data_IF_049245274506
#
_entry.id   IF_049245274506
#
_cell.length_a   1.000
_cell.length_b   1.000
_cell.length_c   1.000
_cell.angle_alpha   90.00
_cell.angle_beta   90.00
_cell.angle_gamma   90.00
#
_symmetry.space_group_name_H-M   'P 1'
#
loop_
_entity.id
_entity.type
_entity.pdbx_description
1 polymer ?
#
# COMPACT_ATOMS: atom_id res chain seq x y z
N UNK A 1 46.93 15.73 -1.17
CA UNK A 1 46.00 17.08 -1.36
C UNK A 1 45.28 16.40 -2.34
N UNK A 2 44.22 16.45 -2.64
CA UNK A 2 42.89 16.34 -3.51
C UNK A 2 43.54 16.82 -4.72
N UNK A 3 43.80 18.04 -5.10
CA UNK A 3 44.01 18.96 -5.61
C UNK A 3 46.09 18.74 -6.24
N UNK A 4 46.42 18.90 -7.57
CA UNK A 4 47.39 19.35 -7.98
C UNK A 4 48.14 20.49 -8.27
N UNK A 5 48.89 21.20 -7.61
CA UNK A 5 49.17 22.44 -7.71
C UNK A 5 49.67 22.88 -9.13
N UNK A 6 50.21 22.66 -9.87
CA UNK A 6 50.37 22.43 -11.34
C UNK A 6 49.29 22.66 -12.26
N UNK A 7 48.35 21.42 -11.92
CA UNK A 7 47.32 21.46 -12.94
C UNK A 7 46.15 22.48 -12.57
N UNK A 8 45.96 23.32 -11.25
CA UNK A 8 45.19 24.35 -10.77
C UNK A 8 45.85 25.38 -11.29
N UNK A 9 47.03 25.67 -10.78
CA UNK A 9 47.97 27.28 -11.00
C UNK A 9 47.31 27.66 -9.41
N UNK A 10 47.86 26.82 -8.79
CA UNK A 10 47.22 27.81 -7.39
C UNK A 10 48.24 28.67 -6.85
N UNK A 11 47.28 29.77 -6.67
CA UNK A 11 48.47 31.27 -6.18
C UNK A 11 48.52 31.16 -4.96
N UNK A 12 50.03 30.70 -4.57
CA UNK A 12 50.48 30.65 -3.08
C UNK A 12 50.83 32.01 -2.46
N UNK A 13 50.28 32.58 -1.21
CA UNK A 13 50.72 33.89 -0.49
C UNK A 13 50.84 33.43 0.58
N UNK A 14 52.18 34.36 1.21
CA UNK A 14 52.62 33.64 2.66
C UNK A 14 52.66 32.36 3.60
N UNK A 15 53.05 31.37 2.20
CA UNK A 15 52.80 29.74 2.24
C UNK A 15 51.71 29.46 2.60
N UNK A 16 50.67 30.14 2.00
CA UNK A 16 49.05 29.51 2.24
C UNK A 16 48.62 29.77 0.91
N UNK A 17 47.33 28.71 0.01
CA UNK A 17 46.51 28.73 -0.50
C UNK A 17 44.84 29.49 -0.43
N UNK A 18 45.19 31.00 -0.60
CA UNK A 18 44.34 31.29 0.02
C UNK A 18 42.67 31.35 -0.86
N UNK A 19 43.49 31.35 -2.12
CA UNK A 19 41.68 31.13 -2.70
C UNK A 19 41.37 29.54 -2.15
N UNK A 20 42.05 28.68 -2.56
CA UNK A 20 41.79 27.59 -1.80
C UNK A 20 40.75 27.27 -0.58
N UNK A 21 41.17 27.95 0.17
CA UNK A 21 41.17 28.08 1.54
C UNK A 21 39.50 28.73 1.66
N UNK A 22 39.61 29.86 0.82
CA UNK A 22 38.60 30.87 0.80
C UNK A 22 37.37 29.94 0.08
N UNK A 23 37.25 29.55 -1.17
CA UNK A 23 36.75 27.76 -1.80
C UNK A 23 36.05 27.13 -0.65
N UNK A 24 37.17 26.48 0.33
CA UNK A 24 36.69 25.40 1.13
C UNK A 24 35.70 26.17 2.34
N UNK A 25 35.78 27.06 2.96
CA UNK A 25 35.18 28.02 4.02
C UNK A 25 33.76 28.03 3.18
N UNK A 26 33.61 28.51 2.21
CA UNK A 26 32.40 28.86 1.56
C UNK A 26 31.64 27.11 1.12
N UNK A 27 32.20 26.69 0.70
CA UNK A 27 31.64 25.17 0.21
C UNK A 27 31.20 24.11 1.60
N UNK A 28 31.90 25.06 2.59
CA UNK A 28 30.93 23.50 4.33
C UNK A 28 30.53 24.85 4.83
N UNK A 29 29.67 26.17 4.36
CA UNK A 29 29.30 27.29 5.04
C UNK A 29 29.55 28.08 6.10
N UNK A 30 31.20 27.51 6.18
CA UNK A 30 31.87 28.84 7.46
C UNK A 30 32.07 30.03 6.66
N UNK A 31 30.59 30.78 6.71
CA UNK A 31 30.88 32.43 5.90
C UNK A 31 31.59 33.16 7.16
N UNK A 32 31.46 32.75 8.83
CA UNK A 32 32.37 33.26 9.47
C UNK A 32 33.89 33.50 9.42
N UNK A 33 34.11 32.21 9.11
CA UNK A 33 36.08 31.68 9.06
C UNK A 33 36.08 32.36 7.45
N UNK A 34 35.12 32.64 6.40
CA UNK A 34 35.66 33.01 4.95
C UNK A 34 35.49 34.48 5.43
N UNK A 35 34.96 35.56 6.18
CA UNK A 35 34.64 36.60 6.59
C UNK A 35 36.00 36.77 7.22
N UNK A 36 36.62 36.27 7.92
CA UNK A 36 38.10 36.23 9.00
C UNK A 36 39.34 36.02 7.96
N UNK A 37 38.98 35.36 6.90
CA UNK A 37 40.39 35.29 6.23
C UNK A 37 40.58 36.48 5.15
N UNK A 38 39.19 36.69 4.62
CA UNK A 38 39.13 38.04 3.75
C UNK A 38 39.67 39.56 4.69
N UNK A 39 39.44 39.45 6.02
CA UNK A 39 39.97 40.32 6.75
C UNK A 39 40.91 40.70 7.21
N UNK A 40 41.89 38.81 7.66
CA UNK A 40 43.17 38.86 7.62
C UNK A 40 44.10 39.24 6.53
N UNK A 41 43.86 38.75 5.25
CA UNK A 41 44.40 39.20 4.14
C UNK A 41 43.69 40.16 3.45
N UNK A 42 43.57 41.31 3.71
CA UNK A 42 42.82 42.46 2.96
C UNK A 42 43.68 42.97 2.23
N UNK A 43 44.49 42.87 2.33
CA UNK A 43 45.97 43.40 1.39
C UNK A 43 45.74 42.70 0.01
N UNK A 44 45.75 41.07 0.22
CA UNK A 44 45.70 40.21 -1.07
C UNK A 44 44.57 40.07 -1.82
N UNK A 45 43.54 40.53 -0.84
CA UNK A 45 42.07 40.11 -1.29
C UNK A 45 41.50 41.13 -2.39
N UNK A 46 41.37 42.45 -1.16
CA UNK A 46 41.66 43.91 -2.04
C UNK A 46 42.31 44.62 -3.35
N UNK A 47 43.31 44.61 -2.87
CA UNK A 47 44.57 45.35 -3.71
C UNK A 47 45.10 44.18 -4.98
N UNK A 48 45.71 43.41 -4.43
CA UNK A 48 46.42 42.27 -5.17
C UNK A 48 45.06 41.53 -5.98
N UNK A 49 43.69 41.51 -5.34
CA UNK A 49 43.00 40.72 -6.63
C UNK A 49 41.96 41.35 -6.98
N UNK A 50 41.90 42.14 -7.25
CA UNK A 50 41.12 43.17 -8.18
C UNK A 50 39.94 43.02 -7.25
N UNK A 51 39.90 43.85 -5.81
CA UNK A 51 38.85 43.92 -5.22
C UNK A 51 37.71 42.89 -4.77
N UNK A 52 38.00 41.50 -5.06
CA UNK A 52 37.26 40.42 -4.61
C UNK A 52 36.58 40.41 -3.42
N UNK A 53 37.44 40.86 -2.18
CA UNK A 53 36.61 40.76 -1.03
C UNK A 53 35.17 41.86 -0.42
N UNK A 54 35.79 42.88 -1.65
CA UNK A 54 34.49 43.88 -2.06
C UNK A 54 33.54 43.26 -2.48
N UNK A 55 33.89 42.57 -3.98
CA UNK A 55 32.67 41.80 -5.01
C UNK A 55 32.03 40.38 -3.77
N UNK A 56 32.80 40.28 -3.41
CA UNK A 56 32.29 39.02 -3.11
C UNK A 56 31.38 39.08 -1.68
N UNK A 57 31.78 40.15 -0.70
CA UNK A 57 30.81 40.14 0.26
C UNK A 57 29.61 40.85 -0.49
N UNK A 58 29.46 41.75 -0.89
CA UNK A 58 28.46 41.93 -1.99
C UNK A 58 27.56 41.00 -2.46
N UNK A 59 28.25 40.04 -2.99
CA UNK A 59 27.22 38.75 -3.43
C UNK A 59 26.79 37.56 -2.11
N UNK A 60 27.38 37.64 -1.04
CA UNK A 60 26.79 37.01 0.03
C UNK A 60 25.87 37.64 0.89
N UNK A 61 25.58 39.34 0.53
CA UNK A 61 24.67 40.36 0.80
C UNK A 61 23.29 40.36 0.33
N UNK A 62 23.95 39.60 -1.07
CA UNK A 62 22.73 39.02 -1.88
C UNK A 62 22.96 41.05 -3.83
N UNK A 63 23.82 40.95 -3.34
CA UNK A 63 23.70 42.12 -4.00
C UNK A 63 24.54 41.87 -5.68
N UNK A 64 24.18 42.23 -6.27
CA UNK A 64 24.82 41.72 -7.65
C UNK A 64 26.11 42.81 -8.07
N UNK A 65 27.14 41.95 -8.56
CA UNK A 65 28.40 43.03 -8.74
C UNK A 65 28.35 43.44 -9.78
N UNK A 66 29.02 44.69 -9.77
CA UNK A 66 29.07 45.53 -11.02
C UNK A 66 30.15 45.33 -11.28
N UNK A 67 31.00 44.25 -11.87
CA UNK A 67 32.51 43.78 -12.19
C UNK A 67 32.99 43.40 -13.44
N UNK A 68 33.58 43.02 -14.84
CA UNK A 68 34.17 42.09 -15.70
C UNK A 68 35.57 41.73 -15.26
N UNK A 69 35.69 40.39 -14.76
CA UNK A 69 37.27 39.89 -14.60
C UNK A 69 37.33 39.22 -15.80
N UNK A 70 38.54 39.40 -16.47
CA UNK A 70 39.01 38.57 -17.56
C UNK A 70 40.17 37.69 -16.84
N UNK A 71 39.59 36.19 -16.46
CA UNK A 71 40.65 35.83 -15.71
C UNK A 71 40.71 34.18 -16.55
N UNK A 72 41.37 34.58 -17.82
CA UNK A 72 41.93 33.46 -18.76
C UNK A 72 43.20 32.87 -18.27
N UNK A 73 44.00 32.88 -17.31
CA UNK A 73 45.27 32.81 -16.95
C UNK A 73 45.32 32.13 -15.62
N UNK A 74 44.47 32.74 -14.75
CA UNK A 74 44.02 32.72 -13.27
C UNK A 74 44.41 31.54 -12.45
N UNK A 75 44.59 31.26 -11.13
CA UNK A 75 44.33 30.28 -10.87
C UNK A 75 41.99 29.87 -10.24
N UNK A 76 42.39 28.87 -10.32
CA UNK A 76 40.60 27.78 -10.56
C UNK A 76 40.74 27.98 -9.82
N UNK A 77 40.34 28.44 -8.17
CA UNK A 77 39.70 28.35 -7.48
C UNK A 77 39.37 30.05 -7.40
N UNK A 78 40.35 30.94 -7.57
CA UNK A 78 39.92 32.48 -7.98
C UNK A 78 38.84 32.27 -9.26
N UNK A 79 38.72 31.73 -10.15
CA UNK A 79 38.44 31.95 -10.83
C UNK A 79 36.61 31.57 -11.00
N UNK A 80 36.85 30.62 -10.21
CA UNK A 80 35.19 29.73 -10.01
C UNK A 80 34.74 30.57 -9.09
N UNK A 81 35.41 31.42 -8.05
CA UNK A 81 34.58 32.27 -6.85
C UNK A 81 34.49 33.36 -7.67
N UNK A 82 34.71 34.41 -8.57
CA UNK A 82 34.33 36.01 -9.40
C UNK A 82 33.51 35.17 -10.10
N UNK A 83 33.41 34.03 -11.35
CA UNK A 83 32.72 33.49 -11.33
C UNK A 83 30.87 33.12 -11.04
N UNK A 84 30.93 32.49 -9.30
CA UNK A 84 29.96 32.70 -8.72
C UNK A 84 29.46 33.73 -8.51
N UNK A 85 30.65 34.77 -8.03
CA UNK A 85 29.69 35.85 -7.78
C UNK A 85 28.86 36.46 -8.72
N UNK A 86 29.54 36.34 -9.91
CA UNK A 86 28.52 36.77 -11.02
C UNK A 86 27.59 36.05 -11.45
N UNK A 87 27.06 34.72 -11.07
CA UNK A 87 26.15 33.98 -11.57
C UNK A 87 26.02 32.91 -12.81
N UNK A 88 27.52 33.25 -13.23
CA UNK A 88 28.02 32.51 -14.29
C UNK A 88 28.71 31.06 -13.88
N UNK A 89 28.73 30.98 -12.93
CA UNK A 89 29.87 29.76 -12.27
C UNK A 89 29.07 28.34 -12.97
N UNK A 90 29.74 27.39 -14.07
CA UNK A 90 29.51 26.23 -14.03
C UNK A 90 30.23 24.75 -13.50
N UNK A 91 29.58 23.88 -14.20
CA UNK A 91 30.74 22.47 -13.63
C UNK A 91 31.55 22.94 -14.48
N UNK A 92 32.97 22.77 -14.28
CA UNK A 92 34.50 22.61 -14.80
C UNK A 92 35.27 21.47 -14.53
N UNK A 93 34.64 20.18 -14.26
CA UNK A 93 35.13 19.14 -13.63
C UNK A 93 36.65 19.41 -13.06
N UNK A 94 36.98 20.35 -12.54
CA UNK A 94 38.05 20.64 -12.05
C UNK A 94 38.27 20.83 -10.70
N UNK A 95 37.42 22.26 -10.06
CA UNK A 95 37.04 22.84 -8.73
C UNK A 95 35.50 21.55 -8.37
N UNK A 96 34.37 21.83 -9.49
CA UNK A 96 33.20 21.15 -9.41
C UNK A 96 33.76 19.95 -9.98
N UNK A 97 34.07 19.00 -9.32
CA UNK A 97 34.47 17.82 -9.81
C UNK A 97 33.50 16.50 -9.28
N UNK A 98 32.40 16.53 -8.25
CA UNK A 98 31.41 15.91 -7.80
C UNK A 98 30.44 15.89 -8.03
N UNK A 99 29.17 14.80 -7.55
CA UNK A 99 27.99 15.06 -7.74
C UNK A 99 27.29 15.76 -6.72
N UNK A 100 27.64 15.53 -5.60
CA UNK A 100 27.44 16.55 -4.27
C UNK A 100 28.06 18.49 -4.30
N UNK A 101 29.22 18.11 -5.31
CA UNK A 101 29.98 19.50 -5.55
C UNK A 101 28.77 20.23 -7.11
N UNK A 102 28.61 19.64 -7.67
CA UNK A 102 27.37 20.04 -8.78
C UNK A 102 26.17 20.50 -8.26
N UNK A 103 26.17 19.61 -7.00
CA UNK A 103 24.38 19.99 -6.54
C UNK A 103 24.41 21.08 -5.82
N UNK A 104 25.42 21.17 -4.85
CA UNK A 104 25.85 22.20 -4.51
C UNK A 104 25.97 23.69 -5.18
N UNK A 105 26.91 23.66 -6.23
CA UNK A 105 27.07 25.13 -7.13
C UNK A 105 24.90 24.89 -7.60
N UNK A 106 24.44 24.59 -8.04
CA UNK A 106 22.91 24.57 -8.13
C UNK A 106 22.43 24.94 -6.90
N UNK A 107 22.36 24.58 -5.97
CA UNK A 107 21.70 25.07 -4.56
C UNK A 107 22.33 26.41 -4.30
N UNK A 108 24.03 27.44 -4.65
CA UNK A 108 23.95 27.72 -3.91
C UNK A 108 23.78 29.08 -5.12
N UNK A 109 23.77 28.65 -6.52
CA UNK A 109 23.38 29.53 -7.54
C UNK A 109 21.74 29.47 -8.16
N UNK A 110 21.11 29.27 -7.10
CA UNK A 110 19.81 28.99 -7.40
C UNK A 110 19.30 28.99 -8.30
N UNK A 111 19.82 28.32 -9.22
CA UNK A 111 19.65 28.01 -10.55
C UNK A 111 18.61 26.77 -10.40
N UNK A 112 17.48 26.50 -11.30
CA UNK A 112 16.59 25.57 -11.51
C UNK A 112 17.23 24.12 -11.56
N UNK A 113 17.68 23.06 -11.12
CA UNK A 113 18.39 22.08 -11.24
C UNK A 113 17.31 20.67 -11.17
N UNK A 114 15.67 20.79 -11.39
CA UNK A 114 14.93 20.14 -11.46
C UNK A 114 15.06 19.18 -13.08
N UNK A 115 15.66 19.99 -13.82
CA UNK A 115 15.33 19.16 -14.98
C UNK A 115 16.88 18.71 -15.52
N UNK A 116 18.14 18.53 -14.14
CA UNK A 116 19.58 17.82 -14.45
C UNK A 116 18.85 16.43 -13.84
N UNK A 117 17.93 15.46 -13.14
CA UNK A 117 17.76 14.53 -12.67
C UNK A 117 18.35 13.14 -13.48
N UNK A 118 18.04 13.39 -15.30
CA UNK A 118 18.47 12.76 -15.98
C UNK A 118 19.98 12.45 -16.15
N UNK A 119 20.81 13.52 -15.91
CA UNK A 119 22.10 13.37 -16.30
C UNK A 119 22.69 12.70 -15.35
N UNK A 120 22.35 12.36 -14.65
CA UNK A 120 23.13 11.16 -13.72
C UNK A 120 22.73 9.41 -13.62
N UNK A 121 23.73 8.87 -14.03
CA UNK A 121 23.79 7.73 -13.98
C UNK A 121 23.41 7.06 -13.01
N UNK A 122 23.90 7.03 -11.68
CA UNK A 122 23.23 6.40 -10.52
C UNK A 122 21.67 6.89 -10.04
N UNK A 123 21.05 6.11 -9.33
CA UNK A 123 19.61 6.24 -9.30
C UNK A 123 19.81 6.90 -7.28
N UNK A 124 20.54 6.60 -6.58
CA UNK A 124 20.96 6.74 -5.46
C UNK A 124 21.48 8.67 -5.74
N UNK A 125 22.03 9.33 -6.62
CA UNK A 125 22.49 10.40 -7.05
C UNK A 125 21.01 10.83 -7.40
N UNK A 126 20.17 10.43 -8.58
CA UNK A 126 19.16 10.84 -9.08
C UNK A 126 17.93 10.84 -7.97
N UNK A 127 18.10 9.95 -6.84
CA UNK A 127 16.99 10.51 -5.86
C UNK A 127 17.80 11.37 -4.26
N UNK A 128 19.01 11.52 -4.24
CA UNK A 128 19.16 12.57 -3.78
C UNK A 128 18.99 14.14 -4.31
N UNK A 129 18.82 14.16 -5.72
CA UNK A 129 18.52 15.23 -6.29
C UNK A 129 17.04 15.63 -6.36
N UNK A 130 16.04 14.80 -6.38
CA UNK A 130 14.85 14.52 -6.30
C UNK A 130 14.40 15.37 -4.97
N UNK A 131 14.91 14.87 -4.22
CA UNK A 131 14.85 15.31 -2.35
C UNK A 131 14.99 16.68 -2.16
N UNK A 132 16.36 16.89 -2.80
CA UNK A 132 16.49 18.67 -2.76
C UNK A 132 16.14 19.90 -3.61
N UNK A 133 15.06 18.54 -4.72
CA UNK A 133 14.36 19.59 -5.75
C UNK A 133 12.71 19.34 -5.46
N UNK A 134 12.77 18.73 -3.98
CA UNK A 134 11.24 18.56 -3.22
C UNK A 134 10.44 17.97 -4.38
N UNK A 135 11.21 16.86 -5.61
CA UNK A 135 10.17 16.34 -6.28
C UNK A 135 9.87 14.68 -5.74
N UNK A 136 9.26 15.11 -4.89
CA UNK A 136 8.82 13.62 -3.90
C UNK A 136 8.10 12.33 -4.90
N UNK A 137 7.49 12.87 -5.50
CA UNK A 137 6.97 11.73 -6.95
C UNK A 137 7.88 10.92 -7.48
N UNK A 138 8.87 11.83 -8.18
CA UNK A 138 9.60 11.52 -8.90
C UNK A 138 10.86 10.55 -7.69
N UNK A 139 11.20 11.01 -6.73
CA UNK A 139 12.21 10.50 -6.11
C UNK A 139 11.39 8.97 -5.20
N UNK A 140 9.94 8.99 -5.04
CA UNK A 140 9.41 7.46 -4.93
C UNK A 140 9.39 6.74 -6.48
N UNK A 141 9.26 7.29 -7.46
CA UNK A 141 9.52 6.13 -8.46
C UNK A 141 10.69 5.92 -8.98
N UNK A 142 12.16 6.53 -8.57
CA UNK A 142 12.84 6.11 -8.73
C UNK A 142 13.24 5.50 -7.06
N UNK A 143 13.21 5.37 -6.44
CA UNK A 143 12.86 4.30 -4.94
C UNK A 143 12.80 2.96 -5.18
N UNK A 144 11.23 2.90 -5.95
CA UNK A 144 10.64 1.86 -6.35
C UNK A 144 11.41 0.74 -7.20
N UNK A 145 12.04 1.75 -8.35
CA UNK A 145 12.56 0.67 -9.61
C UNK A 145 14.33 1.27 -9.28
N UNK A 146 14.59 1.44 -8.39
CA UNK A 146 16.35 1.33 -7.93
C UNK A 146 16.56 -0.06 -7.09
N UNK A 147 18.15 -0.67 -6.87
CA UNK A 147 18.18 -1.54 -6.43
C UNK A 147 18.61 -1.06 -4.84
N UNK A 148 17.77 -0.11 -4.36
CA UNK A 148 18.11 0.24 -2.75
C UNK A 148 17.34 -0.98 -2.14
N UNK A 149 17.98 -1.65 -0.45
CA UNK A 149 17.62 -2.76 -0.01
C UNK A 149 15.81 -2.42 0.87
N UNK A 150 15.33 -3.46 0.95
CA UNK A 150 13.81 -3.73 1.42
C UNK A 150 13.39 -2.68 2.46
N UNK A 151 14.61 -3.05 3.21
CA UNK A 151 14.60 -1.90 5.00
C UNK A 151 14.50 -0.28 4.40
N UNK A 152 15.81 -0.17 3.94
CA UNK A 152 15.59 1.28 3.97
C UNK A 152 14.34 1.81 2.64
N UNK A 153 13.72 1.25 1.76
CA UNK A 153 13.09 1.64 1.17
C UNK A 153 11.73 1.84 1.54
N UNK A 154 11.21 0.81 2.81
CA UNK A 154 9.99 0.67 3.48
C UNK A 154 10.15 1.79 4.28
N UNK A 155 11.30 2.61 5.09
CA UNK A 155 11.39 3.52 5.73
C UNK A 155 11.41 5.14 4.61
N UNK A 156 12.10 5.06 4.04
CA UNK A 156 12.48 5.80 2.66
C UNK A 156 11.09 6.38 2.10
N UNK A 157 10.09 5.20 1.80
CA UNK A 157 8.74 5.21 1.14
C UNK A 157 7.85 5.90 2.15
N UNK A 158 7.76 5.36 3.08
CA UNK A 158 6.63 5.90 4.44
C UNK A 158 7.04 7.43 4.39
N UNK A 159 8.28 7.83 5.18
CA UNK A 159 8.34 9.34 4.92
C UNK A 159 8.13 9.98 3.54
N UNK A 160 8.12 9.69 2.22
CA UNK A 160 8.18 10.23 1.13
C UNK A 160 6.63 10.60 1.18
N UNK A 161 5.55 9.70 1.41
CA UNK A 161 4.61 9.46 0.73
C UNK A 161 3.80 10.14 1.93
N UNK A 162 4.25 10.66 3.40
CA UNK A 162 3.93 11.35 3.60
C UNK A 162 3.72 13.41 3.64
N UNK A 163 5.27 13.54 3.04
CA UNK A 163 5.76 14.57 2.12
C UNK A 163 4.94 15.30 1.13
N UNK A 164 4.82 13.91 0.04
CA UNK A 164 3.65 14.24 -0.99
C UNK A 164 2.26 14.33 -0.98
N UNK A 165 1.82 13.48 0.13
CA UNK A 165 0.90 14.45 0.26
C UNK A 165 0.52 15.78 0.94
N UNK A 166 1.88 16.22 2.03
CA UNK A 166 1.60 17.92 2.44
C UNK A 166 1.64 18.72 1.25
N UNK A 167 2.60 18.30 0.15
CA UNK A 167 3.04 19.11 -1.11
C UNK A 167 1.45 19.45 -1.73
N UNK A 168 0.95 18.26 -2.02
CA UNK A 168 -0.30 18.25 -2.55
C UNK A 168 -1.35 19.04 -2.23
N UNK A 169 -1.38 19.01 -0.83
CA UNK A 169 -2.34 19.75 0.23
C UNK A 169 -1.93 21.61 0.40
N UNK A 170 -0.51 21.55 0.22
CA UNK A 170 -0.22 22.87 0.03
C UNK A 170 -0.62 23.60 -1.33
N UNK A 171 -0.50 22.86 -2.34
CA UNK A 171 -0.93 23.82 -3.95
C UNK A 171 -2.64 24.35 -3.76
N UNK A 172 -3.55 23.05 -2.95
CA UNK A 172 -4.75 23.40 -2.79
C UNK A 172 -5.13 24.82 -2.44
N UNK A 173 -4.06 24.71 -1.27
CA UNK A 173 -4.63 26.37 -0.26
C UNK A 173 -3.68 27.84 -1.05
N UNK A 174 -3.30 27.52 -2.15
CA UNK A 174 -2.41 28.49 -2.66
C UNK A 174 -3.49 29.41 -4.03
N UNK A 175 -4.54 28.84 -4.05
CA UNK A 175 -6.08 29.45 -4.76
C UNK A 175 -6.08 30.35 -4.33
N UNK A 176 -6.14 30.69 -3.12
CA UNK A 176 -6.99 31.83 -2.18
C UNK A 176 -5.90 33.17 -1.77
N UNK A 177 -5.11 33.92 -2.12
CA UNK A 177 -4.70 35.01 -1.84
C UNK A 177 -4.53 35.36 -0.32
N UNK A 178 -3.71 35.64 0.72
CA UNK A 178 -3.36 36.40 1.58
C UNK A 178 -1.82 36.13 2.08
N UNK A 179 -0.50 36.94 1.82
CA UNK A 179 0.97 36.99 2.20
C UNK A 179 0.31 37.43 3.71
N UNK A 180 0.45 36.71 4.91
CA UNK A 180 0.73 37.18 6.25
C UNK A 180 1.70 36.42 6.78
N UNK A 181 2.80 37.38 7.22
CA UNK A 181 4.41 36.65 7.18
C UNK A 181 4.97 36.72 8.72
N UNK A 182 3.88 36.71 9.37
CA UNK A 182 3.67 36.21 11.09
C UNK A 182 3.08 35.39 11.77
N UNK A 183 2.77 34.05 10.91
CA UNK A 183 2.58 32.64 11.90
C UNK A 183 2.93 31.28 11.22
N UNK A 184 4.47 31.48 10.74
CA UNK A 184 4.82 30.70 10.11
C UNK A 184 5.44 29.55 11.24
N UNK A 185 4.30 28.51 11.59
CA UNK A 185 4.42 27.26 12.34
C UNK A 185 4.98 26.19 11.35
N UNK A 186 6.55 26.37 11.55
CA UNK A 186 7.57 25.68 10.97
C UNK A 186 7.17 24.09 11.03
N UNK A 187 7.48 23.26 9.83
CA UNK A 187 6.63 21.63 9.21
C UNK A 187 7.38 21.27 10.22
N UNK A 188 8.34 21.30 10.97
CA UNK A 188 9.24 21.11 12.06
C UNK A 188 8.30 20.76 13.56
N UNK A 189 7.60 21.61 13.60
CA UNK A 189 6.78 21.80 14.96
C UNK A 189 5.46 21.00 14.61
N UNK A 190 5.02 20.90 13.66
CA UNK A 190 3.79 19.80 13.09
C UNK A 190 3.95 18.62 13.41
N UNK A 191 5.28 17.97 13.33
CA UNK A 191 6.08 16.56 13.33
C UNK A 191 6.40 16.96 15.04
N UNK A 192 6.63 17.55 15.39
CA UNK A 192 7.10 17.85 17.28
C UNK A 192 5.83 17.37 17.84
N UNK A 193 4.63 18.10 17.80
CA UNK A 193 3.20 17.69 18.17
C UNK A 193 2.34 16.10 18.18
N UNK A 194 3.12 15.89 17.30
CA UNK A 194 2.90 14.23 16.83
C UNK A 194 4.09 13.03 18.47
N UNK A 195 4.72 13.65 18.67
CA UNK A 195 5.22 13.41 19.41
C UNK A 195 5.38 13.48 21.03
N UNK A 196 4.73 14.30 21.35
CA UNK A 196 4.56 14.84 22.52
C UNK A 196 3.10 14.62 23.31
N UNK A 197 1.84 14.47 22.10
CA UNK A 197 0.75 13.80 23.01
C UNK A 197 0.72 12.34 23.11
N UNK A 198 2.16 11.81 23.12
CA UNK A 198 2.26 10.53 23.90
C UNK A 198 2.16 10.32 25.53
N UNK A 199 2.41 11.56 25.97
CA UNK A 199 2.67 11.98 27.68
C UNK A 199 2.15 13.65 28.01
N UNK A 200 1.06 12.96 28.34
CA UNK A 200 -0.07 13.94 29.40
C UNK A 200 -0.39 15.06 29.05
N UNK A 201 -1.81 15.43 28.85
CA UNK A 201 -2.59 16.41 29.77
C UNK A 201 -2.55 18.00 29.14
N UNK A 202 -3.72 18.56 29.20
CA UNK A 202 -4.08 19.92 29.57
C UNK A 202 -3.51 21.19 28.63
N UNK A 203 -3.34 21.80 27.45
CA UNK A 203 -3.22 22.84 26.96
C UNK A 203 -4.59 22.58 25.70
N UNK A 204 -5.70 23.26 25.62
CA UNK A 204 -6.85 23.58 24.51
C UNK A 204 -6.20 25.06 23.53
N UNK A 205 -6.12 24.73 22.41
CA UNK A 205 -5.55 25.62 21.82
C UNK A 205 -6.62 25.41 20.46
N UNK A 206 -7.44 26.50 19.70
CA UNK A 206 -8.29 26.41 18.81
C UNK A 206 -7.81 25.86 17.23
N UNK A 207 -8.35 24.86 16.76
CA UNK A 207 -8.84 24.69 15.22
C UNK A 207 -7.91 24.97 14.46
N UNK A 208 -7.16 24.26 14.12
CA UNK A 208 -6.75 23.41 12.68
C UNK A 208 -7.42 22.56 12.46
N UNK A 209 -7.83 22.71 11.11
CA UNK A 209 -8.54 21.45 10.49
C UNK A 209 -7.46 20.36 10.12
N UNK A 210 -7.67 19.44 11.70
CA UNK A 210 -6.47 18.16 11.53
C UNK A 210 -7.32 17.03 10.06
N UNK A 211 -7.28 17.69 9.36
CA UNK A 211 -7.59 16.31 7.67
C UNK A 211 -6.75 15.25 7.88
N UNK A 212 -7.14 14.03 8.63
CA UNK A 212 -6.65 13.07 8.67
C UNK A 212 -5.63 12.52 7.31
N UNK A 213 -4.35 12.32 7.09
CA UNK A 213 -3.91 12.08 6.02
C UNK A 213 -3.87 10.76 5.54
N UNK A 214 -4.61 10.93 4.17
CA UNK A 214 -4.98 9.35 3.50
C UNK A 214 -3.58 8.69 3.48
N UNK A 215 -3.84 7.27 3.82
CA UNK A 215 -2.82 6.04 3.76
C UNK A 215 -2.56 6.33 1.89
N UNK A 216 -0.93 6.37 1.60
CA UNK A 216 -1.14 6.53 0.12
C UNK A 216 -1.10 5.04 -0.47
N UNK A 217 -1.79 4.84 -1.51
CA UNK A 217 -1.66 3.45 -1.87
C UNK A 217 -0.06 3.22 -2.62
N UNK A 218 0.07 3.69 -2.90
CA UNK A 218 1.42 3.50 -3.19
C UNK A 218 2.32 2.86 -1.93
N UNK A 219 2.43 3.64 -0.79
CA UNK A 219 2.65 2.72 -0.04
C UNK A 219 2.16 1.71 0.82
N UNK A 220 0.98 1.46 0.57
CA UNK A 220 0.34 0.31 1.04
C UNK A 220 0.16 -1.46 0.01
N UNK A 221 0.59 -0.75 -1.01
CA UNK A 221 0.97 -1.44 -2.34
C UNK A 221 2.56 -2.58 -1.69
N UNK A 222 3.16 -1.39 -1.59
CA UNK A 222 4.49 -1.88 -1.24
C UNK A 222 4.42 -2.42 0.27
N UNK A 223 4.89 -1.94 1.34
CA UNK A 223 3.58 -2.77 2.40
C UNK A 223 3.51 -4.04 2.38
N UNK A 224 1.90 -4.07 1.70
CA UNK A 224 1.41 -5.68 1.86
C UNK A 224 2.39 -6.77 1.09
N UNK A 225 2.89 -6.16 -0.22
CA UNK A 225 3.94 -6.84 -0.81
C UNK A 225 4.98 -7.67 -0.08
N UNK A 226 5.14 -6.43 0.92
CA UNK A 226 6.62 -7.55 1.60
C UNK A 226 5.94 -8.09 2.73
N UNK A 227 4.32 -7.87 2.90
CA UNK A 227 4.10 -8.68 4.44
C UNK A 227 4.02 -10.42 3.84
N UNK A 228 3.44 -10.08 2.41
CA UNK A 228 3.01 -11.34 1.89
C UNK A 228 4.34 -12.30 1.69
N UNK A 229 5.51 -11.73 1.93
CA UNK A 229 6.94 -12.54 1.83
C UNK A 229 7.45 -12.88 3.33
N UNK A 230 6.59 -11.99 4.46
CA UNK A 230 6.78 -12.60 5.43
C UNK A 230 6.17 -14.14 5.72
N UNK A 231 7.23 -15.00 6.74
CA UNK A 231 7.13 -16.27 7.24
C UNK A 231 5.97 -16.70 8.50
N UNK A 232 6.05 -15.62 9.64
CA UNK A 232 5.98 -15.10 10.39
C UNK A 232 4.67 -14.21 10.67
N UNK A 233 3.36 -15.06 10.85
CA UNK A 233 2.00 -14.06 11.92
C UNK A 233 2.60 -13.20 12.81
N UNK A 234 3.48 -13.55 13.47
CA UNK A 234 3.69 -12.04 14.02
C UNK A 234 4.32 -10.81 13.94
N UNK A 235 5.03 -10.87 12.70
CA UNK A 235 5.41 -10.05 12.04
C UNK A 235 4.39 -9.18 10.92
N UNK A 236 3.84 -9.92 10.19
CA UNK A 236 2.85 -9.79 9.32
C UNK A 236 1.83 -8.76 10.21
N UNK A 237 1.25 -9.53 11.05
CA UNK A 237 0.43 -8.15 12.19
C UNK A 237 0.79 -7.31 12.53
N UNK A 238 2.26 -7.31 13.21
CA UNK A 238 2.85 -5.93 13.42
C UNK A 238 2.80 -5.25 12.82
N UNK A 239 3.65 -5.31 11.55
CA UNK A 239 3.49 -4.41 10.40
C UNK A 239 2.20 -3.51 10.46
N UNK A 240 1.16 -4.30 9.74
CA UNK A 240 0.07 -4.17 9.54
C UNK A 240 -0.83 -2.95 10.79
N UNK A 241 -0.28 -3.66 12.04
CA UNK A 241 -1.20 -2.95 12.96
C UNK A 241 -0.26 -0.94 13.12
N UNK A 242 1.08 -1.16 12.77
CA UNK A 242 1.41 0.22 12.64
C UNK A 242 0.75 1.36 12.13
N UNK A 243 -0.34 0.52 10.78
CA UNK A 243 -0.94 1.40 10.57
C UNK A 243 -2.15 2.25 11.04
N UNK A 244 -2.74 1.11 11.79
CA UNK A 244 -3.86 1.41 12.72
C UNK A 244 -4.16 3.16 13.56
N UNK A 245 -2.70 3.81 13.79
CA UNK A 245 -2.82 5.22 13.86
C UNK A 245 -3.22 5.87 13.11
N UNK A 246 -3.86 5.42 11.48
CA UNK A 246 -4.59 6.54 10.65
C UNK A 246 -6.05 6.29 10.13
N UNK A 247 -6.67 7.13 10.88
CA UNK A 247 -8.29 7.28 10.67
C UNK A 247 -8.53 6.86 9.39
N UNK A 248 -8.04 6.05 7.83
CA UNK A 248 -8.98 5.43 7.34
C UNK A 248 -8.12 3.61 7.41
N UNK A 249 -7.82 3.55 8.54
CA UNK A 249 -7.64 1.75 8.94
C UNK A 249 -8.25 1.24 8.88
N UNK A 250 -9.50 1.31 9.41
CA UNK A 250 -10.52 0.51 9.02
C UNK A 250 -11.22 0.11 7.72
N UNK A 251 -10.85 1.06 7.17
CA UNK A 251 -11.88 1.93 5.37
C UNK A 251 -10.83 0.71 4.35
N UNK A 252 -9.70 0.97 4.16
CA UNK A 252 -9.02 0.78 3.12
C UNK A 252 -8.01 -0.31 4.09
N UNK A 253 -7.83 -0.55 4.82
CA UNK A 253 -7.08 -1.95 4.82
C UNK A 253 -7.47 -3.38 4.70
N UNK A 254 -8.78 -3.21 4.77
CA UNK A 254 -9.64 -4.51 4.57
C UNK A 254 -9.61 -5.42 3.49
N UNK A 255 -9.57 -3.89 2.24
CA UNK A 255 -9.57 -4.06 0.73
C UNK A 255 -8.12 -4.96 0.34
N UNK A 256 -7.11 -4.27 1.10
CA UNK A 256 -5.56 -4.92 1.12
C UNK A 256 -5.42 -6.17 1.45
N UNK A 257 -5.77 -6.60 1.93
CA UNK A 257 -6.08 -7.74 3.45
C UNK A 257 -6.68 -8.87 2.33
N UNK A 258 -7.66 -8.37 1.55
CA UNK A 258 -8.34 -9.35 0.76
C UNK A 258 -7.60 -9.53 -0.84
N UNK A 259 -7.20 -8.18 -1.21
CA UNK A 259 -6.31 -8.43 -2.33
C UNK A 259 -5.14 -9.05 -2.50
N UNK A 260 -4.48 -9.29 -1.29
CA UNK A 260 -3.08 -9.73 -1.15
C UNK A 260 -3.38 -11.26 -0.36
N UNK A 261 -4.64 -11.89 0.16
CA UNK A 261 -5.02 -12.99 0.66
C UNK A 261 -4.35 -13.38 2.06
N UNK A 262 -4.18 -12.18 2.57
CA UNK A 262 -3.81 -12.31 3.82
C UNK A 262 -4.76 -12.82 4.97
N UNK A 263 -5.28 -14.17 4.86
CA UNK A 263 -6.15 -14.31 6.02
C UNK A 263 -6.28 -15.04 6.71
N UNK A 264 -4.64 -15.50 6.85
CA UNK A 264 -3.93 -16.36 7.85
C UNK A 264 -3.93 -15.30 9.21
N UNK A 265 -4.22 -13.96 9.35
CA UNK A 265 -3.86 -12.88 10.41
C UNK A 265 -5.14 -12.72 10.89
N UNK A 266 -6.37 -12.91 10.17
CA UNK A 266 -7.59 -12.68 10.84
C UNK A 266 -8.05 -13.49 12.17
N UNK A 267 -8.45 -13.05 13.00
CA UNK A 267 -8.60 -13.47 14.36
C UNK A 267 -10.21 -14.22 15.03
N UNK A 268 -10.68 -15.21 15.55
CA UNK A 268 -11.79 -15.18 16.01
C UNK A 268 -12.46 -14.25 16.98
N UNK A 269 -13.49 -14.60 16.55
CA UNK A 269 -13.98 -13.42 18.15
C UNK A 269 -13.85 -13.81 18.88
N UNK A 270 -14.06 -14.83 20.09
CA UNK A 270 -13.77 -15.29 21.34
C UNK A 270 -12.72 -15.42 22.10
N UNK A 271 -11.61 -14.84 21.72
CA UNK A 271 -10.25 -15.64 22.79
C UNK A 271 -10.25 -14.00 23.43
N UNK A 272 -11.02 -13.36 23.83
CA UNK A 272 -10.07 -12.06 25.25
C UNK A 272 -9.30 -12.97 25.63
N UNK A 273 -9.17 -14.36 26.10
CA UNK A 273 -8.27 -14.73 27.41
C UNK A 273 -7.09 -15.54 26.67
N UNK A 274 -7.18 -16.12 25.97
CA UNK A 274 -6.03 -16.97 24.77
C UNK A 274 -4.65 -16.19 24.91
N UNK A 275 -3.62 -16.55 25.89
CA UNK A 275 -2.15 -16.02 25.77
C UNK A 275 -1.37 -16.51 24.56
N UNK A 276 -1.27 -15.60 23.02
CA UNK A 276 0.25 -16.11 22.23
C UNK A 276 -0.82 -16.45 21.00
N UNK A 277 -1.64 -15.84 20.31
CA UNK A 277 -2.29 -15.94 19.14
C UNK A 277 -2.21 -14.54 18.36
N UNK A 278 -1.45 -14.31 17.21
CA UNK A 278 -1.06 -13.06 17.00
C UNK A 278 -2.00 -12.64 15.19
N UNK A 279 -3.04 -12.18 15.84
CA UNK A 279 -4.44 -12.07 14.97
C UNK A 279 -4.22 -10.24 15.12
N UNK A 280 -5.14 -10.21 13.86
CA UNK A 280 -5.37 -8.61 13.90
C UNK A 280 -6.75 -8.30 14.72
N UNK A 281 -7.11 -7.33 15.21
CA UNK A 281 -8.43 -6.99 15.80
C UNK A 281 -9.63 -7.44 14.71
N UNK A 282 -10.66 -7.79 15.92
CA UNK A 282 -11.79 -8.09 15.49
C UNK A 282 -12.73 -7.66 14.61
N UNK A 283 -12.28 -6.38 14.73
CA UNK A 283 -13.03 -4.82 14.32
C UNK A 283 -13.13 -4.91 12.36
N UNK A 284 -11.51 -5.13 12.67
CA UNK A 284 -10.90 -5.25 11.27
C UNK A 284 -11.86 -6.70 9.98
N UNK A 285 -11.75 -7.48 11.41
CA UNK A 285 -11.62 -9.25 10.78
C UNK A 285 -13.62 -9.09 10.37
N UNK A 286 -14.26 -8.23 11.04
CA UNK A 286 -15.89 -8.44 10.62
C UNK A 286 -15.70 -7.37 9.64
N UNK A 287 -14.74 -6.21 9.46
CA UNK A 287 -14.65 -5.50 7.93
C UNK A 287 -14.26 -6.22 6.74
N UNK A 288 -13.57 -7.20 7.16
CA UNK A 288 -13.15 -8.00 5.21
C UNK A 288 -14.24 -8.88 5.05
N UNK A 289 -15.16 -9.45 6.19
CA UNK A 289 -16.30 -10.37 6.09
C UNK A 289 -17.65 -9.76 5.74
N UNK A 290 -16.96 -8.51 5.81
CA UNK A 290 -18.30 -7.24 5.22
C UNK A 290 -18.29 -7.11 3.93
N UNK A 291 -16.87 -7.09 3.78
CA UNK A 291 -16.39 -6.58 2.06
C UNK A 291 -16.68 -8.01 1.54
N UNK A 292 -16.06 -8.96 1.60
CA UNK A 292 -16.16 -10.53 0.95
C UNK A 292 -17.47 -10.68 0.79
N UNK A 293 -18.55 -10.63 1.44
CA UNK A 293 -20.22 -10.64 0.89
C UNK A 293 -20.64 -9.23 0.19
N UNK A 294 -19.60 -8.55 0.12
CA UNK A 294 -20.52 -7.30 -0.98
C UNK A 294 -19.84 -7.68 -2.17
N UNK A 295 -18.53 -8.32 -2.33
CA UNK A 295 -17.94 -9.35 -3.22
C UNK A 295 -18.42 -10.49 -4.24
N UNK A 296 -19.58 -11.09 -3.10
CA UNK A 296 -20.23 -12.37 -3.60
C UNK A 296 -19.02 -13.01 -3.45
N UNK A 297 -17.99 -13.14 -3.19
CA UNK A 297 -17.10 -14.49 -2.98
C UNK A 297 -17.24 -15.25 -2.15
N UNK A 298 -18.11 -16.48 -1.92
CA UNK A 298 -18.65 -17.61 -1.50
C UNK A 298 -17.19 -18.32 -1.25
N UNK A 299 -16.13 -18.35 -2.08
CA UNK A 299 -15.13 -19.72 -1.79
C UNK A 299 -14.46 -18.84 -0.17
N UNK A 300 -13.63 -17.83 -0.65
CA UNK A 300 -12.93 -16.70 0.21
C UNK A 300 -13.76 -16.35 1.54
N UNK A 301 -14.97 -16.69 1.72
CA UNK A 301 -15.66 -16.62 2.93
C UNK A 301 -15.78 -17.96 3.37
N UNK A 302 -15.78 -19.32 2.81
CA UNK A 302 -15.99 -20.17 3.22
C UNK A 302 -14.55 -20.89 4.09
N UNK A 303 -13.13 -19.99 3.28
CA UNK A 303 -11.92 -20.47 3.52
C UNK A 303 -12.17 -19.87 4.97
N UNK A 304 -12.97 -18.48 5.43
CA UNK A 304 -12.94 -18.04 7.03
C UNK A 304 -13.96 -18.67 7.57
N UNK A 305 -14.15 -20.00 7.88
CA UNK A 305 -14.79 -20.60 8.50
C UNK A 305 -14.62 -20.92 9.96
N UNK A 306 -13.53 -20.49 10.30
CA UNK A 306 -13.18 -20.47 11.60
C UNK A 306 -13.30 -19.00 12.52
N UNK A 307 -13.54 -18.39 11.66
CA UNK A 307 -13.75 -17.08 12.42
C UNK A 307 -15.25 -16.43 12.07
N UNK A 308 -15.83 -17.05 11.40
CA UNK A 308 -17.34 -16.77 11.23
C UNK A 308 -18.32 -17.69 12.30
N UNK A 309 -19.21 -15.99 12.82
CA UNK A 309 -20.36 -17.44 13.09
C UNK A 309 -21.18 -18.32 12.73
N UNK A 310 -21.28 -19.42 13.36
CA UNK A 310 -21.93 -20.51 12.71
C UNK A 310 -23.29 -20.26 12.00
N UNK A 311 -23.61 -19.63 12.58
CA UNK A 311 -25.20 -19.26 11.48
C UNK A 311 -25.04 -18.98 10.27
N UNK A 312 -24.04 -18.17 10.11
CA UNK A 312 -23.71 -16.97 9.19
C UNK A 312 -22.97 -18.17 7.98
N UNK A 313 -21.95 -18.84 8.84
CA UNK A 313 -21.34 -20.09 7.86
C UNK A 313 -22.52 -21.31 7.69
N UNK A 314 -23.31 -21.83 8.30
CA UNK A 314 -24.48 -22.77 7.86
C UNK A 314 -25.55 -22.09 6.44
N UNK A 315 -25.65 -20.62 6.58
CA UNK A 315 -26.35 -19.97 5.28
C UNK A 315 -25.10 -20.00 3.61
N UNK A 316 -24.25 -19.42 4.18
CA UNK A 316 -23.36 -19.62 3.52
C UNK A 316 -22.57 -20.63 2.60
N UNK A 317 -23.07 -22.12 3.70
CA UNK A 317 -23.14 -22.99 2.90
C UNK A 317 -23.94 -23.82 2.48
N UNK A 318 -24.69 -23.50 2.66
CA UNK A 318 -26.27 -23.93 2.01
C UNK A 318 -26.30 -23.48 0.52
N UNK A 319 -26.42 -22.16 0.32
CA UNK A 319 -25.92 -21.21 -0.71
C UNK A 319 -25.36 -21.79 -2.00
N UNK A 320 -23.72 -21.97 -1.21
CA UNK A 320 -22.90 -22.73 -1.82
C UNK A 320 -23.17 -23.97 -2.15
N UNK A 321 -23.81 -25.06 -1.04
CA UNK A 321 -24.15 -26.43 -2.10
C UNK A 321 -25.27 -26.14 -3.07
N UNK A 322 -26.42 -25.29 -2.68
CA UNK A 322 -27.61 -25.34 -4.29
C UNK A 322 -26.87 -24.81 -5.38
N UNK A 323 -25.82 -23.97 -5.28
CA UNK A 323 -25.25 -23.60 -6.75
C UNK A 323 -24.25 -24.53 -7.46
N UNK A 324 -23.69 -25.21 -6.43
CA UNK A 324 -22.93 -26.20 -6.70
C UNK A 324 -24.35 -27.84 -7.26
N UNK A 325 -25.12 -27.82 -6.71
CA UNK A 325 -25.75 -28.40 -7.63
C UNK A 325 -26.32 -28.12 -9.22
N UNK A 326 -26.76 -26.84 -9.48
CA UNK A 326 -27.41 -26.29 -9.95
C UNK A 326 -26.74 -26.56 -11.70
N UNK A 327 -25.17 -25.92 -10.69
CA UNK A 327 -23.95 -25.53 -12.51
C UNK A 327 -23.45 -26.95 -12.16
N UNK A 328 -23.49 -28.43 -11.35
CA UNK A 328 -22.68 -29.69 -11.52
C UNK A 328 -21.02 -29.18 -11.08
N UNK A 329 -21.33 -27.87 -9.75
CA UNK A 329 -19.70 -27.64 -9.83
C UNK A 329 -19.19 -28.54 -8.12
N UNK A 330 -18.50 -28.29 -7.44
CA UNK A 330 -17.94 -29.06 -6.10
C UNK A 330 -18.17 -28.22 -4.92
N UNK A 331 -18.05 -28.62 -3.72
CA UNK A 331 -18.25 -28.02 -2.54
C UNK A 331 -17.28 -28.61 -1.25
N UNK A 332 -16.47 -27.82 -0.58
CA UNK A 332 -15.87 -28.76 0.59
C UNK A 332 -16.05 -29.96 1.12
N UNK A 333 -16.43 -31.03 1.26
CA UNK A 333 -17.36 -31.99 1.74
C UNK A 333 -16.94 -32.16 3.71
N UNK A 334 -15.89 -31.88 3.51
CA UNK A 334 -14.61 -31.61 5.01
C UNK A 334 -15.19 -30.64 5.76
N UNK A 335 -15.78 -29.33 5.35
CA UNK A 335 -16.43 -28.59 6.10
C UNK A 335 -17.53 -28.32 6.04
N UNK A 336 -18.78 -28.85 5.09
CA UNK A 336 -19.86 -29.20 5.17
C UNK A 336 -20.12 -30.34 6.89
N UNK A 337 -19.63 -31.21 6.41
CA UNK A 337 -19.98 -32.15 7.46
C UNK A 337 -19.46 -31.98 8.67
N UNK A 338 -18.15 -31.35 9.05
CA UNK A 338 -18.24 -30.82 10.71
C UNK A 338 -19.22 -29.83 10.72
N UNK A 339 -20.08 -29.08 10.51
CA UNK A 339 -21.02 -28.29 10.41
C UNK A 339 -22.62 -28.84 11.07
N UNK A 340 -22.42 -30.15 9.92
CA UNK A 340 -23.48 -30.96 10.10
C UNK A 340 -23.65 -31.89 11.62
N UNK A 341 -22.89 -32.20 11.62
CA UNK A 341 -22.40 -32.65 13.07
C UNK A 341 -22.62 -32.11 14.37
N UNK A 342 -22.60 -30.81 14.31
CA UNK A 342 -22.73 -29.87 15.61
C UNK A 342 -24.03 -29.47 16.17
N UNK A 343 -24.84 -29.93 15.06
CA UNK A 343 -26.38 -29.44 15.53
C UNK A 343 -26.98 -28.38 15.78
N UNK A 344 -26.41 -27.22 15.11
CA UNK A 344 -26.75 -25.75 15.99
C UNK A 344 -27.94 -25.17 15.51
N UNK A 345 -28.85 -25.66 14.73
CA UNK A 345 -29.38 -24.97 13.86
C UNK A 345 -31.21 -25.39 13.20
N UNK A 346 -31.90 -24.84 13.43
CA UNK A 346 -32.97 -25.31 12.17
C UNK A 346 -32.30 -25.05 10.37
N UNK A 347 -31.66 -24.05 10.04
CA UNK A 347 -30.81 -23.94 9.05
C UNK A 347 -29.29 -25.02 8.97
N UNK A 348 -29.34 -25.88 9.91
CA UNK A 348 -28.87 -27.01 9.71
C UNK A 348 -29.21 -28.18 9.20
N UNK A 349 -31.07 -28.51 9.29
CA UNK A 349 -31.48 -29.09 8.90
C UNK A 349 -31.48 -29.24 7.32
N UNK A 350 -32.14 -27.46 6.73
CA UNK A 350 -32.15 -27.25 5.73
C UNK A 350 -30.79 -27.63 4.79
N UNK A 351 -29.86 -27.02 5.41
CA UNK A 351 -28.04 -27.27 5.34
C UNK A 351 -27.95 -29.05 4.97
N UNK A 352 -28.31 -29.73 6.16
CA UNK A 352 -28.40 -31.11 5.83
C UNK A 352 -29.36 -32.33 4.14
N UNK A 353 -30.43 -30.97 3.77
CA UNK A 353 -30.85 -31.65 2.98
C UNK A 353 -30.55 -31.36 1.87
N UNK A 354 -30.17 -30.05 1.85
CA UNK A 354 -29.38 -29.97 0.51
C UNK A 354 -27.57 -30.59 0.23
N UNK A 355 -27.57 -31.07 1.31
CA UNK A 355 -26.04 -31.95 0.91
C UNK A 355 -26.29 -33.14 0.53
N UNK A 356 -27.61 -33.57 1.01
CA UNK A 356 -28.00 -34.61 0.75
C UNK A 356 -28.58 -34.92 -0.86
N UNK A 357 -28.80 -34.15 -1.15
CA UNK A 357 -29.19 -33.55 -3.12
C UNK A 357 -27.71 -33.64 -3.23
N UNK A 358 -26.92 -32.74 -2.78
CA UNK A 358 -25.52 -32.74 -3.74
C UNK A 358 -24.97 -34.21 -3.23
N UNK A 359 -24.76 -34.81 -2.05
CA UNK A 359 -24.11 -36.43 -2.68
C UNK A 359 -25.09 -36.93 -4.01
N UNK A 360 -26.28 -37.27 -3.12
CA UNK A 360 -27.02 -37.71 -4.66
C UNK A 360 -26.49 -37.55 -6.18
N UNK A 361 -26.54 -36.01 -6.25
CA UNK A 361 -25.83 -35.50 -7.76
C UNK A 361 -24.44 -35.81 -7.71
N UNK A 362 -23.76 -36.24 -7.14
CA UNK A 362 -22.51 -36.95 -7.43
C UNK A 362 -22.26 -38.31 -7.86
N UNK A 363 -22.82 -38.60 -6.91
CA UNK A 363 -23.08 -39.94 -6.65
C UNK A 363 -24.15 -40.97 -6.98
N UNK A 364 -24.96 -40.88 -8.22
CA UNK A 364 -26.07 -41.32 -8.33
C UNK A 364 -26.29 -42.66 -8.29
N UNK A 365 -27.35 -43.11 -6.86
CA UNK A 365 -27.20 -44.54 -6.38
C UNK A 365 -28.63 -44.67 -5.34
N UNK A 366 -29.01 -45.98 -5.41
CA UNK A 366 -30.21 -45.81 -5.07
C UNK A 366 -30.42 -45.64 -3.43
N UNK A 367 -28.88 -45.83 -2.63
CA UNK A 367 -29.13 -45.94 -1.36
C UNK A 367 -28.75 -44.22 -1.25
N UNK A 368 -28.60 -43.18 -1.93
CA UNK A 368 -28.09 -41.83 -1.66
C UNK A 368 -29.11 -41.12 -2.12
N UNK A 369 -29.76 -41.32 -3.38
CA UNK A 369 -31.51 -41.86 -3.43
C UNK A 369 -32.30 -41.28 -2.29
N UNK A 370 -32.22 -42.77 -1.72
CA UNK A 370 -33.19 -43.09 0.00
C UNK A 370 -32.95 -41.82 0.57
N UNK A 371 -31.71 -41.35 1.14
CA UNK A 371 -30.88 -40.57 1.77
C UNK A 371 -31.37 -39.04 1.86
N UNK A 372 -31.78 -38.41 0.80
CA UNK A 372 -32.27 -37.06 0.34
C UNK A 372 -33.92 -37.02 0.86
N UNK A 373 -34.15 -36.13 0.98
CA UNK A 373 -35.94 -35.98 1.43
C UNK A 373 -36.57 -36.05 0.36
N UNK A 374 -36.28 -35.92 -0.36
CA UNK A 374 -37.56 -36.68 -1.47
C UNK A 374 -38.32 -37.72 -0.94
N UNK A 375 -38.38 -38.67 -0.53
CA UNK A 375 -39.11 -39.45 0.17
C UNK A 375 -39.46 -39.54 1.66
N UNK A 376 -38.94 -38.00 2.26
CA UNK A 376 -39.46 -37.78 3.99
C UNK A 376 -41.14 -37.12 3.60
N UNK A 377 -42.02 -37.84 4.29
CA UNK A 377 -43.52 -36.99 4.27
C UNK A 377 -43.40 -35.80 4.95
N UNK A 378 -42.45 -35.87 6.07
CA UNK A 378 -43.20 -34.47 7.25
C UNK A 378 -41.98 -33.24 6.78
N UNK A 379 -41.34 -33.31 5.52
CA UNK A 379 -40.93 -32.05 5.26
C UNK A 379 -41.49 -31.40 3.84
N UNK A 380 -41.74 -29.89 3.78
CA UNK A 380 -42.19 -29.09 3.21
C UNK A 380 -40.90 -28.73 1.77
N UNK A 381 -41.12 -29.71 0.45
CA UNK A 381 -40.28 -29.94 -0.32
C UNK A 381 -40.07 -28.89 -1.46
N UNK A 382 -41.56 -27.46 -1.09
CA UNK A 382 -41.61 -26.28 -1.92
C UNK A 382 -40.01 -25.78 -2.14
N UNK A 383 -39.82 -25.40 -0.85
CA UNK A 383 -38.05 -24.39 -0.96
C UNK A 383 -37.31 -25.25 -1.98
N UNK A 384 -37.51 -26.41 -2.27
CA UNK A 384 -36.26 -27.00 -3.06
C UNK A 384 -36.18 -27.40 -4.12
N UNK A 385 -37.58 -26.61 -5.23
CA UNK A 385 -38.39 -26.87 -6.50
C UNK A 385 -37.33 -27.05 -7.47
N UNK A 386 -36.46 -25.85 -7.80
CA UNK A 386 -35.45 -25.24 -8.38
C UNK A 386 -34.17 -26.15 -8.57
N UNK A 387 -33.92 -27.07 -7.59
CA UNK A 387 -33.29 -28.06 -6.89
C UNK A 387 -33.53 -29.50 -7.52
N UNK A 388 -34.67 -29.82 -7.25
CA UNK A 388 -35.45 -31.00 -7.58
C UNK A 388 -35.30 -31.14 -8.68
N UNK A 389 -35.87 -30.21 -9.86
CA UNK A 389 -36.09 -30.32 -11.39
C UNK A 389 -34.87 -30.35 -11.76
N UNK A 390 -33.76 -29.90 -11.29
CA UNK A 390 -32.23 -29.95 -11.93
C UNK A 390 -31.79 -32.07 -11.65
N UNK A 391 -32.10 -32.24 -10.41
CA UNK A 391 -31.92 -33.76 -10.19
C UNK A 391 -33.00 -34.66 -10.44
N UNK A 392 -34.11 -34.40 -11.04
CA UNK A 392 -35.14 -35.16 -11.25
C UNK A 392 -34.65 -36.45 -12.50
N UNK A 393 -34.04 -36.39 -13.32
CA UNK A 393 -33.55 -37.02 -14.12
C UNK A 393 -32.89 -37.73 -13.72
N UNK A 394 -31.81 -37.55 -13.28
CA UNK A 394 -30.35 -37.84 -12.47
C UNK A 394 -31.59 -39.10 -11.74
N UNK A 395 -32.24 -38.57 -10.88
CA UNK A 395 -33.71 -39.72 -9.75
C UNK A 395 -34.19 -40.56 -10.72
N UNK A 396 -34.81 -40.01 -11.70
CA UNK A 396 -35.64 -41.11 -12.45
C UNK A 396 -34.55 -42.70 -13.56
N UNK A 397 -33.43 -42.01 -13.88
CA UNK A 397 -32.58 -42.71 -14.86
C UNK A 397 -31.85 -43.80 -13.31
N UNK A 398 -31.67 -43.23 -12.28
CA UNK A 398 -31.31 -44.55 -10.92
C UNK A 398 -32.64 -45.25 -10.40
N UNK A 399 -33.40 -44.71 -10.54
CA UNK A 399 -35.17 -45.75 -10.00
C UNK A 399 -35.41 -46.30 -11.46
N UNK A 400 -34.97 -46.33 -12.64
CA UNK A 400 -35.57 -46.95 -13.89
C UNK A 400 -34.12 -48.17 -13.83
N UNK A 401 -33.15 -47.89 -13.56
CA UNK A 401 -31.77 -48.64 -13.39
C UNK A 401 -32.20 -49.72 -12.66
N UNK A 402 -32.58 -49.49 -11.17
CA UNK A 402 -32.88 -50.27 -10.17
C UNK A 402 -34.50 -50.76 -10.35
N UNK A 403 -35.12 -50.87 -11.13
CA UNK A 403 -36.28 -51.44 -10.94
C UNK A 403 -36.77 -51.22 -9.80
N UNK A 404 -37.04 -50.66 -9.34
CA UNK A 404 -37.52 -49.93 -8.08
C UNK A 404 -39.41 -49.67 -7.86
N UNK A 405 -39.88 -50.30 -8.00
CA UNK A 405 -41.24 -50.02 -8.42
C UNK A 405 -42.06 -49.04 -7.32
N UNK A 406 -41.60 -49.16 -5.67
CA UNK A 406 -41.95 -48.31 -4.62
C UNK A 406 -42.13 -46.39 -5.35
N UNK A 407 -40.30 -46.34 -5.52
CA UNK A 407 -39.21 -45.22 -6.15
C UNK A 407 -40.66 -44.72 -6.96
N UNK A 408 -40.55 -45.38 -7.93
CA UNK A 408 -41.32 -45.20 -9.27
C UNK A 408 -42.92 -44.31 -8.63
N UNK A 409 -43.68 -45.30 -8.13
CA UNK A 409 -44.91 -44.56 -7.66
C UNK A 409 -44.55 -43.27 -6.66
N UNK A 410 -43.63 -43.08 -6.31
CA UNK A 410 -43.44 -42.06 -5.29
C UNK A 410 -42.70 -40.74 -5.88
N UNK A 411 -42.06 -40.88 -6.98
CA UNK A 411 -41.34 -39.73 -7.81
C UNK A 411 -42.57 -39.17 -8.88
N UNK A 412 -43.38 -40.43 -9.37
CA UNK A 412 -44.97 -40.15 -10.05
C UNK A 412 -45.69 -38.81 -9.38
N UNK A 413 -45.68 -39.64 -7.91
CA UNK A 413 -46.99 -38.54 -7.14
C UNK A 413 -46.14 -37.30 -6.66
N UNK A 414 -44.81 -37.28 -6.51
CA UNK A 414 -44.34 -36.16 -6.46
C UNK A 414 -44.04 -34.71 -7.18
N UNK A 415 -43.83 -35.02 -8.50
CA UNK A 415 -43.69 -34.65 -9.68
C UNK A 415 -45.16 -33.84 -9.81
N UNK A 416 -45.98 -34.29 -9.46
CA UNK A 416 -47.68 -33.82 -9.82
C UNK A 416 -47.94 -33.33 -8.47
N UNK A 417 -47.70 -33.29 -7.10
CA UNK A 417 -47.82 -32.73 -6.18
C UNK A 417 -46.88 -30.92 -6.19
N UNK A 418 -45.71 -30.93 -6.75
CA UNK A 418 -44.57 -29.75 -6.34
C UNK A 418 -44.87 -29.11 -7.86
N UNK A 419 -45.57 -29.35 -9.21
CA UNK A 419 -45.80 -28.85 -10.18
C UNK A 419 -44.09 -28.84 -11.21
N UNK A 420 -43.77 -29.75 -11.10
CA UNK A 420 -42.47 -29.52 -11.75
C UNK A 420 -42.54 -29.63 -13.25
N UNK A 421 -41.68 -28.62 -13.55
CA UNK A 421 -41.65 -28.45 -15.39
C UNK A 421 -42.10 -29.54 -16.34
N UNK A 422 -42.79 -28.84 -17.22
CA UNK A 422 -42.99 -29.91 -18.29
C UNK A 422 -41.76 -31.24 -18.90
N UNK A 423 -40.63 -30.73 -19.05
CA UNK A 423 -39.31 -31.80 -19.11
C UNK A 423 -39.75 -32.96 -18.24
N UNK A 424 -39.56 -32.44 -16.69
CA UNK A 424 -39.64 -33.76 -15.33
C UNK A 424 -40.78 -34.76 -16.04
N UNK A 425 -41.98 -33.84 -16.24
CA UNK A 425 -43.54 -34.58 -16.60
C UNK A 425 -43.26 -35.63 -17.56
N UNK A 426 -42.46 -34.80 -18.70
CA UNK A 426 -42.36 -36.00 -19.90
C UNK A 426 -41.31 -37.30 -19.66
N UNK A 427 -40.62 -36.74 -18.92
CA UNK A 427 -39.18 -37.99 -18.63
C UNK A 427 -40.18 -38.82 -17.74
N UNK A 428 -41.02 -38.29 -16.59
CA UNK A 428 -41.99 -39.11 -15.41
C UNK A 428 -42.66 -40.74 -16.67
N UNK A 429 -43.15 -39.78 -17.65
CA UNK A 429 -44.41 -40.43 -18.05
C UNK A 429 -43.81 -41.16 -19.39
N UNK A 430 -42.64 -41.34 -19.83
CA UNK A 430 -41.91 -41.89 -20.75
C UNK A 430 -41.06 -42.78 -20.06
N UNK A 431 -40.48 -42.83 -19.10
CA UNK A 431 -39.44 -43.95 -18.59
C UNK A 431 -39.94 -44.42 -17.03
N UNK A 432 -40.96 -44.01 -16.32
CA UNK A 432 -41.57 -44.74 -15.27
C UNK A 432 -42.87 -45.13 -14.67
N UNK A 433 -43.59 -44.65 -16.16
CA UNK A 433 -45.07 -45.45 -16.42
C UNK A 433 -45.09 -46.58 -16.67
N UNK A 434 -43.75 -47.12 -16.98
CA UNK A 434 -43.71 -48.51 -17.67
C UNK A 434 -43.59 -49.51 -16.38
N UNK A 435 -42.80 -48.74 -15.00
CA UNK A 435 -42.66 -49.34 -14.16
C UNK A 435 -43.74 -49.38 -12.85
N UNK A 436 -44.83 -48.91 -13.17
CA UNK A 436 -45.90 -48.09 -12.20
C UNK A 436 -47.40 -49.52 -12.40
#
# INVERSE_FOLDING_TARGET
MRFNGEEYRIEIYESRYLWAEAFTFFRIGRTDLLLSLLSEFEIFFEFMSQRFKTVFNGYLAGRKPNFVVNLKSDDKFKKFLFELADERAKSDGLVINTAEDYIWLRLVTKKNFKNDIEIFESDKIKFMISLFAKKYSKAIDILLKSDFGVIPKFFLLRELCLEQNLDQAGEEVHSTNVFDSSNLITRSQLRTRRLVEDSSSTVSLASISEQPFAISPIFLNFLFNIVTRLSTKEYKVKLIEMLKSHSEYYDVVPDYIIKFELFDILGKPSEKNTTVEFFLDYKLSSKVLQRLREMGDRNKIIQLYSIIDDLTMIQTLRDATEEAILIDGTVDQEIVEKYLKEKISKDSDELKNMYGFYKFVKNPSVSNLRQTVLFDQNIDMRPYKFVIEKLFAKAIETVRSANDKFMAKHLFKLCGALDLNEECASKVSKDLVLLI
#
